data_IF_392889708253
#
_entry.id   IF_392889708253
#
_cell.length_a   1.000
_cell.length_b   1.000
_cell.length_c   1.000
_cell.angle_alpha   90.00
_cell.angle_beta   90.00
_cell.angle_gamma   90.00
#
_symmetry.space_group_name_H-M   'P 1'
#
loop_
_entity.id
_entity.type
_entity.pdbx_description
1 polymer ?
#
# COMPACT_ATOMS: atom_id res chain seq x y z
N UNK A 1 -17.91 40.54 -5.98
CA UNK A 1 -18.46 39.81 -6.00
C UNK A 1 -18.69 38.84 -7.14
N UNK A 2 -18.04 37.68 -6.72
CA UNK A 2 -17.93 36.56 -7.64
C UNK A 2 -19.39 35.64 -7.89
N UNK A 3 -19.60 35.63 -9.27
CA UNK A 3 -20.91 34.82 -9.23
C UNK A 3 -20.82 33.73 -8.97
N UNK A 4 -21.88 33.04 -8.57
CA UNK A 4 -22.22 31.90 -7.82
C UNK A 4 -22.81 31.29 -9.41
N UNK A 5 -22.39 30.58 -9.91
CA UNK A 5 -23.16 29.68 -11.07
C UNK A 5 -23.58 28.45 -10.64
N UNK A 6 -24.83 28.54 -10.11
CA UNK A 6 -25.31 27.06 -9.85
C UNK A 6 -25.38 26.23 -11.51
N UNK A 7 -24.48 25.68 -11.54
CA UNK A 7 -24.56 24.40 -13.00
C UNK A 7 -25.25 23.37 -12.54
N UNK A 8 -26.34 22.84 -13.08
CA UNK A 8 -27.09 21.59 -13.06
C UNK A 8 -26.68 20.59 -13.50
N UNK A 9 -27.01 19.45 -12.01
CA UNK A 9 -26.29 18.41 -12.32
C UNK A 9 -26.34 17.66 -13.67
N UNK A 10 -25.62 16.83 -14.41
CA UNK A 10 -25.07 16.35 -15.55
C UNK A 10 -24.11 17.45 -16.52
N UNK A 11 -22.32 17.16 -16.38
CA UNK A 11 -22.06 16.44 -17.13
C UNK A 11 -20.10 16.61 -16.96
N UNK A 12 -19.93 16.04 -15.83
CA UNK A 12 -18.47 15.39 -15.58
C UNK A 12 -17.74 15.28 -16.73
N UNK A 13 -18.17 14.87 -18.23
CA UNK A 13 -17.69 14.78 -19.58
C UNK A 13 -16.13 15.71 -20.22
N UNK A 14 -16.33 16.36 -19.28
CA UNK A 14 -15.31 17.60 -19.97
C UNK A 14 -13.45 17.36 -19.75
N UNK A 15 -13.42 16.27 -18.39
CA UNK A 15 -12.24 16.66 -18.00
C UNK A 15 -11.43 14.80 -18.92
N UNK A 16 -11.45 14.92 -19.68
CA UNK A 16 -10.43 14.60 -21.04
C UNK A 16 -9.12 13.99 -19.90
N UNK A 17 -8.84 13.13 -19.30
CA UNK A 17 -7.48 12.30 -19.11
C UNK A 17 -6.14 13.25 -19.47
N UNK A 18 -5.12 13.15 -18.72
CA UNK A 18 -3.96 13.05 -18.97
C UNK A 18 -3.48 12.18 -17.59
N UNK A 19 -3.23 10.72 -17.75
CA UNK A 19 -2.54 10.20 -17.05
C UNK A 19 -1.18 10.29 -16.72
N UNK A 20 -0.76 11.76 -16.39
CA UNK A 20 0.59 11.79 -16.62
C UNK A 20 0.63 12.99 -15.32
N UNK A 21 1.82 13.23 -14.27
CA UNK A 21 1.71 14.19 -13.43
C UNK A 21 1.56 15.95 -14.29
N UNK A 22 0.74 15.78 -14.79
CA UNK A 22 0.33 17.70 -14.41
C UNK A 22 -0.04 17.84 -13.70
N UNK A 23 -0.38 18.78 -12.90
CA UNK A 23 -0.87 19.97 -11.36
C UNK A 23 -2.63 19.51 -12.42
N UNK A 24 -3.32 18.79 -11.88
CA UNK A 24 -5.16 19.04 -12.26
C UNK A 24 -5.46 20.24 -11.93
N UNK A 25 -7.09 20.33 -12.31
CA UNK A 25 -7.34 21.81 -11.86
C UNK A 25 -7.39 21.56 -10.09
N UNK A 26 -7.54 22.44 -9.43
CA UNK A 26 -7.76 22.75 -7.95
C UNK A 26 -9.33 22.66 -8.12
N UNK A 27 -10.13 21.91 -7.28
CA UNK A 27 -11.52 21.62 -7.41
C UNK A 27 -12.21 22.07 -5.49
N UNK A 28 -13.41 22.71 -5.49
CA UNK A 28 -13.79 22.59 -4.28
C UNK A 28 -14.79 22.08 -4.40
N UNK A 29 -15.58 20.90 -3.39
CA UNK A 29 -16.68 20.30 -3.16
C UNK A 29 -17.22 20.48 -1.94
N UNK A 30 -18.45 20.95 -2.01
CA UNK A 30 -19.11 21.41 -0.76
C UNK A 30 -20.26 20.23 -0.68
N UNK A 31 -19.59 19.36 0.70
CA UNK A 31 -20.90 18.69 1.19
C UNK A 31 -21.67 19.29 2.49
N UNK A 32 -22.71 18.43 2.75
CA UNK A 32 -23.11 18.68 4.14
C UNK A 32 -22.23 18.56 5.43
N UNK A 33 -21.64 18.05 5.55
CA UNK A 33 -20.84 17.81 6.19
C UNK A 33 -19.13 18.57 6.67
N UNK A 34 -18.65 18.94 5.30
CA UNK A 34 -17.14 19.93 5.33
C UNK A 34 -17.20 20.25 3.76
N UNK A 35 -16.21 21.45 3.40
CA UNK A 35 -15.72 21.42 2.22
C UNK A 35 -14.41 20.74 2.38
N UNK A 36 -14.18 20.10 0.89
CA UNK A 36 -13.22 19.36 0.43
C UNK A 36 -12.14 20.60 -1.08
N UNK A 37 -11.05 20.58 -0.72
CA UNK A 37 -10.53 21.21 -1.70
C UNK A 37 -9.28 20.30 -1.76
N UNK A 38 -8.85 20.47 -3.17
CA UNK A 38 -8.16 19.30 -3.75
C UNK A 38 -8.31 19.08 -5.25
N UNK A 39 -7.96 17.66 -5.78
CA UNK A 39 -8.10 17.05 -7.07
C UNK A 39 -8.91 15.77 -7.05
N UNK A 40 -9.62 16.02 -8.51
CA UNK A 40 -10.04 14.43 -9.04
C UNK A 40 -9.32 13.80 -9.39
N UNK A 41 -8.77 12.00 -8.36
CA UNK A 41 -8.13 11.60 -9.18
C UNK A 41 -8.79 10.18 -9.64
N UNK A 42 -9.65 10.18 -9.57
CA UNK A 42 -10.37 9.23 -10.39
C UNK A 42 -12.35 9.39 -10.02
N UNK A 43 -13.14 9.04 -11.12
CA UNK A 43 -14.44 9.52 -10.87
C UNK A 43 -15.55 8.89 -11.51
N UNK A 44 -16.17 8.60 -11.38
CA UNK A 44 -17.47 8.09 -12.42
C UNK A 44 -18.75 8.91 -12.46
N UNK A 45 -20.12 8.40 -12.67
CA UNK A 45 -21.64 8.80 -12.40
C UNK A 45 -22.06 9.20 -10.60
N UNK A 46 -21.64 8.26 -9.45
CA UNK A 46 -21.77 8.25 -8.54
C UNK A 46 -20.23 8.62 -7.25
N UNK A 47 -19.20 8.38 -7.60
CA UNK A 47 -18.03 8.60 -7.02
C UNK A 47 -17.53 9.43 -7.55
N UNK A 48 -16.05 9.91 -6.53
CA UNK A 48 -15.24 10.30 -7.30
C UNK A 48 -14.21 10.49 -6.08
N UNK A 49 -12.83 9.60 -6.17
CA UNK A 49 -11.79 9.82 -5.61
C UNK A 49 -10.94 11.07 -5.84
N UNK A 50 -10.94 11.43 -4.71
CA UNK A 50 -10.98 13.34 -4.19
C UNK A 50 -9.06 13.15 -3.84
N UNK A 51 -8.26 14.15 -3.95
CA UNK A 51 -6.95 14.37 -3.56
C UNK A 51 -6.89 15.30 -2.48
N UNK A 52 -6.37 15.48 -1.77
CA UNK A 52 -6.81 16.79 -0.94
C UNK A 52 -4.67 17.11 -0.55
N UNK A 53 -4.44 18.53 -0.36
CA UNK A 53 -3.15 18.85 -0.56
C UNK A 53 -2.21 18.63 0.73
N UNK A 54 -2.75 17.65 1.77
CA UNK A 54 -1.82 16.84 2.05
C UNK A 54 -1.83 15.56 2.03
N UNK A 55 -2.17 15.27 0.84
CA UNK A 55 -2.01 13.71 -0.08
C UNK A 55 -3.14 12.96 1.04
N UNK A 56 -3.87 13.32 1.70
CA UNK A 56 -5.29 12.34 1.97
C UNK A 56 -6.14 12.04 0.73
N UNK A 57 -6.61 10.75 0.65
CA UNK A 57 -7.20 10.44 -0.27
C UNK A 57 -8.91 10.11 0.16
N UNK A 58 -9.80 10.89 -0.51
CA UNK A 58 -11.10 10.52 -0.52
C UNK A 58 -12.18 10.07 -0.75
N UNK A 59 -12.95 9.31 -0.58
CA UNK A 59 -14.01 8.76 -1.66
C UNK A 59 -15.13 9.59 -1.52
N UNK A 60 -15.37 10.93 -2.42
CA UNK A 60 -16.92 11.86 -2.31
C UNK A 60 -18.12 11.03 -2.95
N UNK A 61 -19.25 10.82 -2.47
CA UNK A 61 -20.67 9.90 -3.13
C UNK A 61 -20.79 11.71 -3.48
N UNK A 62 -20.81 11.63 -5.23
CA UNK A 62 -21.16 12.74 -6.01
C UNK A 62 -22.24 13.35 -5.69
N UNK A 63 -23.65 12.43 -5.00
CA UNK A 63 -24.88 12.84 -4.61
C UNK A 63 -25.43 13.66 -3.39
N UNK A 64 -23.81 13.61 -2.63
CA UNK A 64 -23.63 14.50 -1.22
C UNK A 64 -23.55 15.55 -1.57
N UNK A 65 -22.59 16.01 -2.66
CA UNK A 65 -22.12 17.28 -3.02
C UNK A 65 -23.36 17.94 -3.91
N UNK A 66 -23.00 19.46 -2.51
CA UNK A 66 -24.51 20.26 -3.16
C UNK A 66 -23.83 21.50 -3.94
N UNK A 67 -22.21 21.99 -3.77
CA UNK A 67 -21.79 22.73 -5.33
C UNK A 67 -20.33 22.24 -5.25
N UNK A 68 -20.05 22.71 -6.41
CA UNK A 68 -18.74 22.36 -7.13
C UNK A 68 -18.41 23.56 -7.33
N UNK A 69 -17.19 23.90 -7.32
CA UNK A 69 -16.05 25.11 -8.35
C UNK A 69 -14.79 24.68 -8.55
N UNK A 70 -14.41 24.68 -9.73
CA UNK A 70 -12.90 24.79 -10.21
C UNK A 70 -12.58 26.54 -9.81
N UNK A 71 -10.94 26.24 -9.12
CA UNK A 71 -10.46 27.59 -8.81
C UNK A 71 -9.60 27.48 -9.72
N UNK A 72 -8.92 29.22 -9.74
CA UNK A 72 -8.02 29.64 -10.63
C UNK A 72 -6.51 29.50 -10.35
N UNK A 73 -6.38 28.52 -9.65
CA UNK A 73 -5.33 28.24 -9.60
C UNK A 73 -4.67 26.91 -9.26
N UNK A 74 -3.78 26.01 -10.01
CA UNK A 74 -3.34 24.57 -9.93
C UNK A 74 -3.36 24.04 -8.71
N UNK A 75 -3.47 22.94 -8.88
CA UNK A 75 -3.37 22.18 -7.44
C UNK A 75 -1.83 22.04 -7.20
N UNK A 76 -2.18 22.27 -5.72
CA UNK A 76 -0.58 22.07 -5.16
C UNK A 76 -0.29 21.39 -4.38
N UNK A 77 0.14 20.25 -4.33
CA UNK A 77 0.84 19.57 -2.50
C UNK A 77 1.25 20.66 -1.63
N UNK A 78 0.88 20.67 -0.15
CA UNK A 78 0.97 21.27 1.01
C UNK A 78 2.56 21.27 1.00
N UNK A 79 3.34 22.05 1.80
CA UNK A 79 4.91 22.20 1.87
C UNK A 79 4.72 21.27 2.98
N UNK A 80 6.44 21.19 2.73
CA UNK A 80 6.92 20.08 4.32
C UNK A 80 6.80 21.38 5.70
N UNK A 81 7.07 22.56 5.06
CA UNK A 81 6.68 22.93 6.50
C UNK A 81 4.99 23.42 6.74
N UNK A 82 4.49 23.29 6.01
CA UNK A 82 2.89 23.42 6.80
C UNK A 82 2.47 21.74 7.26
N UNK A 83 3.05 21.04 6.85
CA UNK A 83 2.54 19.55 7.13
C UNK A 83 3.24 19.22 8.48
N UNK A 84 4.19 19.85 8.67
CA UNK A 84 4.76 19.76 10.14
C UNK A 84 4.10 20.35 11.11
N UNK A 85 3.47 21.82 10.77
CA UNK A 85 3.01 22.67 11.41
C UNK A 85 1.78 21.74 12.03
N UNK A 86 0.92 21.26 11.05
CA UNK A 86 -0.30 20.62 10.81
C UNK A 86 0.31 19.28 11.66
N UNK A 87 1.06 18.10 11.89
CA UNK A 87 1.22 17.68 12.66
C UNK A 87 1.85 17.92 14.22
N UNK A 88 2.52 18.77 14.83
CA UNK A 88 2.42 19.23 15.74
C UNK A 88 1.26 19.74 16.51
N UNK A 89 0.71 20.53 15.57
CA UNK A 89 -1.23 20.73 16.25
C UNK A 89 -1.78 19.40 16.48
N UNK A 90 -2.10 18.26 15.80
CA UNK A 90 -2.47 17.13 15.92
C UNK A 90 -2.02 16.45 17.19
N UNK A 91 -0.57 16.10 17.16
CA UNK A 91 0.07 14.97 18.63
C UNK A 91 0.72 16.06 19.80
N UNK A 92 0.58 17.45 19.36
CA UNK A 92 1.15 18.05 20.61
C UNK A 92 2.50 18.18 21.14
N UNK A 93 2.73 18.54 22.47
CA UNK A 93 3.94 18.85 22.99
C UNK A 93 5.10 17.66 22.94
N UNK A 94 4.31 16.73 23.51
CA UNK A 94 5.16 15.37 23.68
C UNK A 94 5.44 14.92 22.45
N UNK A 95 5.13 15.12 20.99
CA UNK A 95 5.53 14.53 19.99
C UNK A 95 6.98 15.68 19.41
N UNK A 96 8.13 15.17 19.05
CA UNK A 96 9.00 15.76 17.83
C UNK A 96 8.65 15.58 16.22
N UNK A 97 8.79 16.63 15.41
CA UNK A 97 8.14 16.45 14.14
C UNK A 97 10.03 17.18 13.47
N UNK A 98 10.60 15.76 12.50
CA UNK A 98 11.78 16.31 12.19
C UNK A 98 10.86 15.70 10.25
N UNK A 99 11.94 16.55 9.95
CA UNK A 99 12.34 16.11 8.26
C UNK A 99 13.31 15.68 7.70
N UNK A 100 13.28 14.33 7.36
CA UNK A 100 14.62 13.96 6.17
C UNK A 100 14.53 13.76 5.07
N UNK A 101 14.95 14.25 3.70
CA UNK A 101 14.56 13.74 2.41
C UNK A 101 12.93 13.95 2.15
N UNK A 102 11.76 12.86 1.74
CA UNK A 102 10.59 13.21 1.66
C UNK A 102 10.13 12.77 2.58
N UNK A 103 10.48 12.57 3.85
CA UNK A 103 10.01 11.96 4.82
C UNK A 103 9.62 12.83 5.82
N UNK A 104 8.33 12.97 6.53
CA UNK A 104 8.09 13.92 7.88
C UNK A 104 8.42 12.95 8.83
N UNK A 105 8.92 12.86 10.20
CA UNK A 105 8.62 12.19 10.92
C UNK A 105 8.20 12.34 11.99
N UNK A 106 6.81 12.12 12.85
CA UNK A 106 6.06 12.82 14.24
C UNK A 106 6.42 11.13 15.11
N UNK A 107 7.29 11.32 16.00
CA UNK A 107 7.60 10.58 17.34
C UNK A 107 7.87 11.26 18.74
N UNK A 108 7.72 10.44 19.35
CA UNK A 108 7.82 10.98 20.99
C UNK A 108 9.70 11.46 20.42
N UNK A 109 9.85 12.38 21.61
CA UNK A 109 11.41 12.83 21.36
C UNK A 109 12.29 12.10 22.10
N UNK A 110 13.11 12.79 21.09
CA UNK A 110 14.55 11.66 21.02
C UNK A 110 14.50 10.83 19.75
N UNK A 111 13.54 10.40 19.28
CA UNK A 111 12.79 8.79 18.19
C UNK A 111 12.98 9.52 16.84
N UNK A 112 12.52 10.95 16.37
CA UNK A 112 11.70 10.99 15.14
C UNK A 112 12.96 11.43 14.27
N UNK A 113 14.62 11.90 14.62
CA UNK A 113 15.47 11.92 13.87
C UNK A 113 16.49 10.49 13.40
N UNK A 114 15.90 9.50 14.49
CA UNK A 114 16.67 7.97 13.81
C UNK A 114 15.45 7.70 12.79
N UNK A 115 14.26 7.47 13.60
CA UNK A 115 13.36 7.23 12.37
C UNK A 115 13.75 7.82 11.31
N UNK A 116 13.91 9.07 11.13
CA UNK A 116 13.83 9.48 9.68
C UNK A 116 15.24 9.52 8.84
N UNK A 117 16.44 8.77 9.57
CA UNK A 117 17.48 8.60 8.89
C UNK A 117 17.15 7.34 8.37
N UNK A 118 16.43 6.14 9.20
CA UNK A 118 16.32 5.13 8.85
C UNK A 118 15.28 4.98 7.35
N UNK A 119 13.88 5.91 7.39
CA UNK A 119 13.20 6.07 5.95
C UNK A 119 14.08 6.30 4.93
N UNK A 120 14.77 7.05 4.88
CA UNK A 120 15.48 8.36 4.27
C UNK A 120 16.36 7.08 3.62
N UNK A 121 17.17 6.09 4.28
CA UNK A 121 18.10 5.18 4.13
C UNK A 121 16.92 4.27 3.13
N UNK A 122 15.74 3.42 3.52
CA UNK A 122 15.26 2.51 2.81
C UNK A 122 14.86 2.88 1.88
N UNK A 123 14.41 4.61 1.33
CA UNK A 123 14.14 5.39 0.36
C UNK A 123 15.58 5.36 -0.77
N UNK A 124 16.61 5.94 -0.26
CA UNK A 124 17.67 5.51 -1.69
C UNK A 124 17.75 4.11 -1.86
N UNK A 125 17.70 2.80 -1.36
CA UNK A 125 17.34 1.65 -1.44
C UNK A 125 16.71 0.85 -2.18
N UNK A 126 15.49 1.51 -2.13
CA UNK A 126 14.24 1.28 -2.83
C UNK A 126 14.26 1.80 -4.06
N UNK A 127 15.11 3.44 -4.31
CA UNK A 127 15.02 4.01 -5.67
C UNK A 127 16.42 3.19 -6.05
N UNK A 128 17.23 2.98 -5.59
CA UNK A 128 18.20 1.66 -6.35
C UNK A 128 18.23 0.55 -6.98
N UNK A 129 17.43 -0.08 -6.19
CA UNK A 129 16.99 -1.57 -6.46
C UNK A 129 15.95 -1.37 -7.53
N UNK A 130 15.51 -0.84 -7.69
CA UNK A 130 14.17 -0.76 -8.86
C UNK A 130 14.45 -0.01 -10.37
N UNK A 131 15.52 1.30 -9.79
CA UNK A 131 15.59 1.80 -11.47
C UNK A 131 16.59 0.50 -11.80
N UNK A 132 17.80 -0.20 -11.41
CA UNK A 132 18.44 -0.96 -12.41
C UNK A 132 17.98 -2.49 -12.80
N UNK A 133 16.31 -2.57 -12.46
CA UNK A 133 15.66 -3.02 -12.78
C UNK A 133 14.46 -3.08 -13.69
N UNK A 134 14.39 -1.78 -14.55
CA UNK A 134 13.95 -1.52 -15.62
C UNK A 134 12.35 -0.64 -15.14
N UNK A 135 12.11 -0.82 -13.79
CA UNK A 135 11.58 0.51 -13.23
C UNK A 135 11.24 1.76 -13.17
N UNK A 136 10.86 2.26 -13.90
CA UNK A 136 10.82 3.57 -13.90
C UNK A 136 9.64 4.60 -12.82
N UNK A 137 10.31 4.74 -11.38
CA UNK A 137 9.92 5.46 -10.30
C UNK A 137 9.54 6.90 -10.39
N UNK A 138 8.01 7.20 -10.58
CA UNK A 138 7.90 8.65 -10.55
C UNK A 138 8.34 9.16 -9.06
N UNK A 139 8.49 10.86 -8.84
CA UNK A 139 8.57 11.26 -7.89
C UNK A 139 7.45 11.27 -6.76
N UNK A 140 7.45 11.01 -5.69
CA UNK A 140 6.16 11.66 -4.86
C UNK A 140 5.84 12.68 -5.19
N UNK A 141 4.44 13.32 -5.39
CA UNK A 141 4.10 14.23 -5.17
C UNK A 141 3.58 14.94 -4.06
N UNK A 142 3.10 14.04 -2.59
CA UNK A 142 2.80 14.35 -1.58
C UNK A 142 4.10 14.09 -0.43
N UNK A 143 4.28 15.05 0.23
CA UNK A 143 4.94 14.45 1.45
C UNK A 143 4.63 13.25 2.11
N UNK A 144 6.04 12.62 2.57
CA UNK A 144 5.64 10.61 2.94
C UNK A 144 5.30 11.28 4.57
N UNK A 145 4.30 10.76 5.46
CA UNK A 145 4.35 10.78 6.28
C UNK A 145 4.70 9.76 7.58
N UNK A 146 5.32 9.78 8.62
CA UNK A 146 5.77 8.55 9.22
C UNK A 146 5.23 9.12 10.49
N UNK A 147 3.81 8.28 11.55
CA UNK A 147 4.09 8.46 13.01
C UNK A 147 4.59 7.29 13.64
N UNK A 148 5.40 7.63 14.81
CA UNK A 148 5.16 6.46 16.02
C UNK A 148 4.84 7.00 17.09
N UNK A 149 4.25 6.00 17.77
CA UNK A 149 3.76 6.08 18.63
C UNK A 149 4.69 5.57 20.44
N UNK A 150 4.52 5.86 21.47
CA UNK A 150 5.37 5.61 22.51
C UNK A 150 5.02 4.13 22.95
N UNK A 151 3.77 3.51 22.65
CA UNK A 151 3.46 2.21 23.56
C UNK A 151 1.61 2.01 22.65
N UNK A 152 1.87 0.31 22.49
CA UNK A 152 0.74 -0.26 21.69
C UNK A 152 -0.63 0.44 22.19
N UNK A 153 -0.72 1.26 23.41
CA UNK A 153 -2.28 1.47 23.58
C UNK A 153 -2.99 2.77 23.12
N UNK A 154 -1.49 3.53 23.06
CA UNK A 154 -1.82 5.18 22.23
C UNK A 154 -2.29 4.33 20.45
N UNK A 155 -0.98 3.59 19.84
CA UNK A 155 -1.41 2.84 18.76
C UNK A 155 -2.43 2.54 18.48
N UNK A 156 -3.11 1.77 19.50
CA UNK A 156 -4.51 0.92 18.85
C UNK A 156 -5.43 1.81 19.03
N UNK A 157 -5.02 3.04 19.63
CA UNK A 157 -6.15 4.56 19.82
C UNK A 157 -6.19 5.00 18.40
N UNK A 158 -5.25 5.20 17.77
CA UNK A 158 -4.82 5.74 16.51
C UNK A 158 -5.16 4.75 15.83
N UNK A 159 -4.94 3.53 15.55
CA UNK A 159 -5.73 1.97 14.41
C UNK A 159 -7.02 2.52 14.24
N UNK A 160 -7.86 2.93 15.58
CA UNK A 160 -9.49 2.63 15.60
C UNK A 160 -10.07 4.22 14.89
N UNK A 161 -9.54 4.85 15.31
CA UNK A 161 -9.57 6.19 14.40
C UNK A 161 -9.22 6.41 12.97
N UNK A 162 -8.38 5.91 12.48
CA UNK A 162 -8.26 5.46 10.92
C UNK A 162 -8.97 4.41 10.15
N UNK A 163 -9.60 3.81 10.50
CA UNK A 163 -10.48 2.85 10.30
C UNK A 163 -9.72 1.41 10.25
N UNK A 164 -8.30 1.17 10.81
CA UNK A 164 -7.84 -0.47 10.95
C UNK A 164 -8.32 -1.18 11.88
N UNK A 165 -8.30 -2.35 11.51
CA UNK A 165 -8.78 -3.00 13.62
C UNK A 165 -7.00 -3.61 13.99
N UNK A 166 -6.87 -2.96 15.07
CA UNK A 166 -5.95 -3.48 16.10
C UNK A 166 -6.30 -4.81 16.48
N UNK A 167 -4.31 -5.53 16.07
CA UNK A 167 -4.57 -6.62 16.85
C UNK A 167 -3.33 -6.64 17.62
N UNK A 168 -3.10 -7.43 18.61
CA UNK A 168 -1.66 -7.18 19.28
C UNK A 168 -1.03 -7.43 18.61
N UNK A 169 -0.66 -8.11 17.64
CA UNK A 169 0.50 -8.08 16.60
C UNK A 169 0.63 -7.26 15.65
N UNK A 170 0.30 -6.59 15.79
CA UNK A 170 0.32 -5.45 14.96
C UNK A 170 1.18 -4.72 15.04
N UNK A 171 2.08 -4.25 14.50
CA UNK A 171 3.14 -3.24 14.77
C UNK A 171 3.29 -2.05 14.05
N UNK A 172 2.80 -2.08 12.73
CA UNK A 172 2.78 -1.12 12.05
C UNK A 172 1.83 -1.56 10.88
N UNK A 173 1.22 -0.18 9.92
CA UNK A 173 0.65 0.01 9.04
C UNK A 173 0.55 0.88 7.97
N UNK A 174 0.39 0.60 6.86
CA UNK A 174 0.84 2.18 5.66
C UNK A 174 -0.80 2.38 5.14
N UNK A 175 -1.49 3.42 5.33
CA UNK A 175 -2.72 3.46 5.11
C UNK A 175 -2.73 4.14 3.58
N UNK A 176 -3.38 3.99 2.70
CA UNK A 176 -3.38 4.29 1.54
C UNK A 176 -4.54 5.86 1.54
N UNK A 177 -4.72 5.88 2.40
CA UNK A 177 -6.38 6.94 2.40
C UNK A 177 -5.48 8.11 3.21
N UNK A 178 -4.32 7.74 4.59
CA UNK A 178 -4.23 9.41 5.04
C UNK A 178 -2.65 9.49 4.25
N UNK A 179 -2.15 8.41 3.56
CA UNK A 179 -0.72 8.07 3.07
C UNK A 179 0.20 8.35 4.11
N UNK A 180 -0.05 7.98 5.35
CA UNK A 180 0.75 7.85 6.65
C UNK A 180 0.96 5.80 6.93
N UNK A 181 2.46 6.13 7.61
CA UNK A 181 2.54 5.05 7.92
C UNK A 181 2.96 5.12 9.53
N UNK A 182 2.04 4.07 9.99
CA UNK A 182 1.89 4.10 11.48
C UNK A 182 2.56 3.17 12.25
N UNK A 183 3.46 2.92 13.26
CA UNK A 183 3.91 2.24 13.86
C UNK A 183 3.92 2.71 15.48
N UNK A 184 4.23 1.50 16.27
CA UNK A 184 4.74 1.61 18.09
C UNK A 184 6.37 1.22 18.03
N UNK A 185 6.71 2.05 19.38
CA UNK A 185 7.73 1.59 19.57
C UNK A 185 8.07 1.69 21.17
N UNK A 186 8.33 0.12 21.41
CA UNK A 186 8.27 0.15 23.37
C UNK A 186 9.19 0.94 23.96
N UNK A 187 10.30 1.26 23.08
CA UNK A 187 11.30 2.38 23.97
C UNK A 187 12.42 1.23 24.00
N UNK A 188 12.51 -0.25 23.55
CA UNK A 188 13.73 -0.74 22.97
C UNK A 188 14.36 -0.42 21.76
N UNK A 189 15.32 0.24 21.83
CA UNK A 189 16.34 0.23 20.55
C UNK A 189 15.60 0.13 19.57
N UNK A 190 15.84 0.75 17.92
CA UNK A 190 16.07 0.16 16.87
C UNK A 190 16.85 -0.87 16.50
N UNK A 191 17.56 -1.23 17.74
CA UNK A 191 19.13 -1.88 17.55
C UNK A 191 18.87 -3.20 18.05
N UNK A 192 17.56 -3.78 19.15
CA UNK A 192 17.15 -5.25 19.35
C UNK A 192 15.59 -5.50 19.58
N UNK A 193 15.27 -6.32 18.62
CA UNK A 193 13.87 -6.25 18.73
C UNK A 193 13.69 -8.57 18.38
N UNK A 194 13.05 -8.74 19.16
CA UNK A 194 13.23 -10.33 19.80
C UNK A 194 11.77 -10.83 18.31
N UNK A 195 11.96 -11.99 17.69
CA UNK A 195 10.92 -11.71 16.71
C UNK A 195 9.77 -12.91 17.99
N UNK A 196 8.84 -12.46 17.47
CA UNK A 196 7.12 -13.23 18.14
C UNK A 196 7.02 -14.36 17.22
N UNK A 197 6.50 -15.27 18.06
CA UNK A 197 6.33 -16.51 17.49
C UNK A 197 4.46 -16.00 16.56
N UNK A 198 4.62 -16.85 15.61
CA UNK A 198 3.81 -16.49 14.42
C UNK A 198 2.30 -17.20 14.86
N UNK A 199 1.04 -17.12 15.20
CA UNK A 199 -0.03 -17.78 15.35
C UNK A 199 -1.13 -17.64 14.29
N UNK A 200 -1.28 -18.69 13.23
CA UNK A 200 -2.51 -18.59 12.45
C UNK A 200 -3.41 -17.55 12.07
N UNK A 201 -3.95 -17.55 13.55
CA UNK A 201 -5.16 -16.43 13.78
C UNK A 201 -4.47 -15.63 14.11
N UNK A 202 -3.89 -14.75 13.95
CA UNK A 202 -3.13 -13.52 13.96
C UNK A 202 -3.45 -12.86 12.00
N UNK A 203 -3.10 -13.59 11.04
CA UNK A 203 -3.10 -13.48 10.14
C UNK A 203 -5.01 -13.17 9.50
N UNK A 204 -4.98 -13.78 9.77
CA UNK A 204 -7.21 -13.76 9.58
C UNK A 204 -7.14 -12.32 10.06
N UNK A 205 -6.81 -11.55 11.18
CA UNK A 205 -7.40 -10.57 11.83
C UNK A 205 -6.81 -9.58 10.64
N UNK A 206 -5.56 -9.79 10.29
CA UNK A 206 -5.19 -8.80 8.83
C UNK A 206 -5.71 -8.89 7.64
N UNK A 207 -6.22 -10.19 7.23
CA UNK A 207 -7.07 -10.95 6.25
C UNK A 207 -8.67 -10.56 6.38
N UNK A 208 -9.27 -9.94 7.07
CA UNK A 208 -10.50 -10.12 6.96
C UNK A 208 -11.19 -8.60 6.82
N UNK A 209 -11.86 -9.17 5.67
CA UNK A 209 -13.31 -8.67 5.78
C UNK A 209 -13.49 -9.69 4.52
N UNK A 210 -14.40 -11.09 4.61
CA UNK A 210 -15.33 -10.86 4.38
C UNK A 210 -16.11 -11.92 5.20
N UNK A 211 -16.75 -12.20 6.31
CA UNK A 211 -18.18 -13.08 7.16
C UNK A 211 -19.08 -12.57 7.07
N UNK A 212 -20.22 -13.28 6.18
CA UNK A 212 -21.91 -12.94 6.21
C UNK A 212 -22.49 -13.08 7.72
N UNK A 213 -23.38 -12.22 7.94
CA UNK A 213 -24.17 -12.18 9.17
C UNK A 213 -24.51 -13.36 9.20
N UNK A 214 -24.07 -14.61 10.65
CA UNK A 214 -25.21 -15.74 11.15
C UNK A 214 -26.59 -14.80 11.28
N UNK A 215 -28.19 -15.79 10.47
CA UNK A 215 -28.65 -15.73 10.68
C UNK A 215 -29.17 -15.63 12.26
N UNK A 216 -29.76 -14.52 12.17
CA UNK A 216 -31.43 -14.79 13.02
C UNK A 216 -32.57 -14.04 12.02
N UNK A 217 -33.61 -14.95 11.99
CA UNK A 217 -34.71 -14.39 11.25
C UNK A 217 -35.69 -14.73 11.84
N UNK A 218 -36.86 -14.30 12.05
CA UNK A 218 -37.46 -13.32 10.95
C UNK A 218 -38.40 -12.16 11.77
N UNK A 219 -39.00 -10.86 11.43
CA UNK A 219 -39.39 -11.03 9.84
C UNK A 219 -39.09 -9.66 8.90
N UNK A 220 -39.73 -10.10 7.74
CA UNK A 220 -39.66 -9.21 6.92
C UNK A 220 -40.99 -7.64 6.68
N UNK A 221 -41.50 -7.04 5.37
CA UNK A 221 -40.64 -6.90 4.70
C UNK A 221 -40.50 -4.80 4.61
N UNK A 222 -39.21 -4.57 3.93
CA UNK A 222 -39.28 -3.93 2.69
C UNK A 222 -37.85 -3.50 2.23
N UNK A 223 -37.07 -3.91 1.23
CA UNK A 223 -36.53 -3.07 -0.29
C UNK A 223 -36.19 -2.18 0.50
N UNK A 224 -34.81 -1.78 -0.07
CA UNK A 224 -33.42 -2.13 -0.78
C UNK A 224 -32.28 -1.58 -0.26
N UNK A 225 -31.10 -2.27 -0.24
CA UNK A 225 -29.61 -2.08 0.32
C UNK A 225 -28.91 -2.53 -0.66
N UNK A 226 -28.80 -1.61 -2.01
CA UNK A 226 -27.92 -1.55 -3.29
C UNK A 226 -26.27 -2.20 -2.62
N UNK A 227 -25.89 -3.18 -2.68
CA UNK A 227 -24.45 -3.37 -2.23
C UNK A 227 -23.74 -2.36 -2.96
N UNK A 228 -22.43 -1.90 -2.63
CA UNK A 228 -21.93 -1.01 -3.44
C UNK A 228 -20.33 -2.00 -3.71
N UNK A 229 -20.09 -2.27 -5.11
CA UNK A 229 -19.06 -3.29 -5.46
C UNK A 229 -17.59 -3.12 -5.02
N UNK A 230 -17.48 -1.91 -4.22
CA UNK A 230 -15.24 -1.44 -4.17
C UNK A 230 -15.67 -0.78 -2.91
N UNK A 231 -15.26 -1.57 -1.99
CA UNK A 231 -14.43 -1.37 -0.96
C UNK A 231 -12.90 -1.19 -1.37
N UNK A 232 -12.45 -0.02 -0.82
CA UNK A 232 -10.87 -0.09 -1.29
C UNK A 232 -10.35 -1.08 -0.06
N UNK A 233 -9.12 -1.92 -0.45
CA UNK A 233 -8.58 -2.65 0.13
C UNK A 233 -8.03 -1.86 1.56
N UNK A 234 -8.42 -2.48 2.35
CA UNK A 234 -8.30 -1.54 4.23
C UNK A 234 -7.17 -2.20 4.06
N UNK A 235 -6.14 -0.87 4.44
CA UNK A 235 -5.06 -1.31 5.68
C UNK A 235 -4.48 -2.40 5.31
N UNK A 236 -3.14 -1.76 4.54
CA UNK A 236 -1.98 -3.43 4.73
C UNK A 236 -1.19 -3.16 5.78
N UNK A 237 -1.42 -4.63 6.68
CA UNK A 237 -1.17 -4.56 7.93
C UNK A 237 0.62 -5.64 7.75
N UNK A 238 1.63 -5.02 8.40
CA UNK A 238 2.78 -5.58 8.62
C UNK A 238 2.48 -7.41 8.91
N UNK A 239 3.37 -8.28 8.52
CA UNK A 239 3.61 -9.28 9.00
C UNK A 239 4.76 -9.23 10.06
N UNK A 240 4.61 -9.90 11.57
CA UNK A 240 6.15 -9.53 12.12
C UNK A 240 7.13 -10.05 11.96
N UNK A 241 8.60 -9.14 12.17
CA UNK A 241 9.77 -8.84 12.19
C UNK A 241 10.27 -8.29 13.52
N UNK A 242 11.70 -7.69 13.03
CA UNK A 242 12.60 -6.77 13.87
C UNK A 242 11.33 -5.35 13.94
N UNK A 243 10.98 -3.99 14.59
CA UNK A 243 10.76 -3.37 14.65
C UNK A 243 11.12 -2.09 13.43
N UNK A 244 13.03 -2.77 13.00
CA UNK A 244 13.53 -2.07 11.94
C UNK A 244 12.43 -2.91 10.66
N UNK A 245 12.40 -3.89 10.61
CA UNK A 245 11.66 -5.11 9.15
C UNK A 245 10.40 -4.19 9.03
N UNK A 246 9.51 -4.04 10.38
CA UNK A 246 8.54 -3.77 9.96
C UNK A 246 8.44 -2.39 9.56
N UNK A 247 9.42 -1.28 10.24
CA UNK A 247 9.74 0.09 9.48
C UNK A 247 9.66 0.16 7.97
N UNK A 248 10.55 -1.00 7.58
CA UNK A 248 11.09 -1.05 5.92
C UNK A 248 10.19 -1.70 5.40
N UNK A 249 9.45 -2.37 5.60
CA UNK A 249 7.98 -3.05 4.98
C UNK A 249 6.97 -1.79 5.20
N UNK A 250 6.48 -1.25 5.86
CA UNK A 250 5.54 -0.18 5.47
C UNK A 250 6.07 1.17 4.65
N UNK A 251 7.35 1.16 5.18
CA UNK A 251 8.28 2.11 4.06
C UNK A 251 7.69 2.06 2.62
N UNK A 252 8.37 0.75 2.54
CA UNK A 252 8.45 0.08 1.23
C UNK A 252 6.74 0.33 0.66
N UNK A 253 5.52 0.13 1.51
CA UNK A 253 4.57 0.25 0.85
C UNK A 253 4.16 1.74 0.64
N UNK A 254 4.43 2.68 1.33
CA UNK A 254 4.09 4.11 0.96
C UNK A 254 5.11 5.13 -0.46
N UNK A 255 6.28 3.94 -0.31
CA UNK A 255 7.22 4.55 -1.60
C UNK A 255 6.42 3.78 -2.54
N UNK A 256 5.98 2.77 -2.76
CA UNK A 256 5.42 1.85 -3.44
C UNK A 256 4.12 2.58 -4.37
N UNK A 257 3.63 2.73 -3.43
CA UNK A 257 2.02 4.09 -3.54
C UNK A 257 2.45 5.20 -3.91
N UNK A 258 3.26 5.92 -3.59
CA UNK A 258 3.78 7.24 -3.94
C UNK A 258 4.86 7.43 -5.03
N UNK A 259 5.24 6.08 -5.73
CA UNK A 259 6.27 5.96 -6.94
C UNK A 259 5.96 5.71 -8.06
N UNK A 260 4.36 5.19 -8.16
CA UNK A 260 3.93 4.40 -9.04
C UNK A 260 4.37 3.20 -9.75
N UNK A 261 4.45 2.63 -8.72
CA UNK A 261 5.20 0.71 -8.56
C UNK A 261 3.65 0.33 -8.32
N UNK A 262 2.61 1.00 -7.53
CA UNK A 262 1.13 0.65 -7.04
C UNK A 262 -0.09 1.84 -7.34
N UNK A 263 -1.05 1.55 -7.54
CA UNK A 263 -1.89 2.65 -7.70
C UNK A 263 -2.70 2.93 -5.99
N UNK A 264 -2.85 4.10 -5.50
CA UNK A 264 -3.65 3.83 -3.94
C UNK A 264 -4.75 4.17 -4.15
N UNK A 265 -5.54 3.91 -5.24
CA UNK A 265 -7.03 3.96 -6.07
C UNK A 265 -7.11 2.34 -6.70
N UNK A 266 -8.49 1.98 -6.29
CA UNK A 266 -8.56 0.43 -7.35
C UNK A 266 -7.75 -0.63 -6.33
N UNK A 267 -8.14 -1.70 -7.64
CA UNK A 267 -7.29 -3.12 -7.18
C UNK A 267 -5.58 -3.03 -7.32
N UNK A 268 -5.16 -3.30 -6.27
CA UNK A 268 -3.44 -3.94 -6.59
C UNK A 268 -3.30 -5.42 -5.90
N UNK A 269 -2.82 -7.07 -6.68
CA UNK A 269 -3.14 -7.84 -6.57
C UNK A 269 -2.08 -7.73 -5.15
N UNK A 270 -2.97 -8.62 -4.10
CA UNK A 270 -2.15 -8.66 -2.66
C UNK A 270 -0.68 -9.12 -2.68
N UNK A 271 -0.46 -10.29 -3.68
CA UNK A 271 0.93 -10.92 -3.52
C UNK A 271 1.68 -9.76 -4.46
N UNK A 272 1.55 -9.04 -4.89
CA UNK A 272 2.44 -8.06 -5.72
C UNK A 272 2.62 -7.38 -4.53
N UNK A 273 2.13 -6.35 -3.86
CA UNK A 273 2.28 -5.47 -2.66
C UNK A 273 3.38 -6.13 -1.50
N UNK A 274 2.95 -7.32 -1.47
CA UNK A 274 3.51 -7.52 0.03
C UNK A 274 4.88 -8.40 -0.01
N UNK A 275 5.02 -8.84 -1.78
CA UNK A 275 6.39 -9.84 -2.20
C UNK A 275 6.98 -8.95 -2.39
N UNK A 276 6.92 -7.45 -2.78
CA UNK A 276 8.16 -6.46 -2.98
C UNK A 276 8.39 -5.94 -1.51
N UNK A 277 7.00 -5.93 -0.88
CA UNK A 277 7.57 -5.11 0.56
C UNK A 277 8.87 -6.42 1.36
N UNK A 278 8.40 -7.53 1.24
CA UNK A 278 9.50 -8.45 2.01
C UNK A 278 10.60 -9.01 1.43
N UNK A 279 10.33 -8.50 -0.42
CA UNK A 279 11.55 -8.25 -0.80
C UNK A 279 12.64 -7.76 -0.47
N UNK A 280 12.30 -6.24 -0.13
CA UNK A 280 13.45 -4.90 0.59
C UNK A 280 13.33 -5.05 2.48
N UNK A 281 12.69 -5.46 3.14
CA UNK A 281 12.71 -5.93 4.15
C UNK A 281 14.56 -6.83 4.53
N UNK A 282 15.01 -7.38 4.01
CA UNK A 282 16.62 -7.76 3.88
C UNK A 282 17.62 -6.78 3.22
N UNK A 283 18.63 -6.67 4.08
CA UNK A 283 19.70 -5.58 4.08
C UNK A 283 20.65 -5.55 3.13
N UNK A 284 20.87 -6.95 2.84
CA UNK A 284 21.69 -7.34 1.59
C UNK A 284 20.73 -7.57 0.36
N UNK A 285 19.44 -7.47 0.19
CA UNK A 285 18.66 -6.99 -0.96
C UNK A 285 18.53 -5.44 -1.46
N UNK A 286 18.46 -4.55 -0.13
CA UNK A 286 18.71 -3.34 -0.56
C UNK A 286 20.10 -2.99 -0.71
N UNK A 287 21.45 -3.88 -0.59
CA UNK A 287 22.65 -3.12 -0.88
C UNK A 287 23.07 -2.97 -2.51
N UNK A 288 23.77 -2.22 -2.83
CA UNK A 288 24.01 -1.77 -3.80
C UNK A 288 24.84 -2.70 -5.14
N UNK A 289 25.44 -3.74 -4.55
CA UNK A 289 26.34 -4.64 -4.74
C UNK A 289 25.30 -5.58 -5.65
N UNK A 290 25.44 -5.67 -7.20
CA UNK A 290 24.81 -6.70 -7.75
C UNK A 290 26.10 -8.20 -7.49
N UNK A 291 27.20 -7.51 -6.95
CA UNK A 291 28.03 -8.41 -6.95
C UNK A 291 27.90 -9.25 -5.59
N UNK A 292 27.30 -10.67 -5.42
CA UNK A 292 26.93 -10.86 -4.29
C UNK A 292 26.47 -12.56 -5.00
N UNK A 293 26.21 -13.74 -4.21
CA UNK A 293 25.23 -14.54 -4.43
C UNK A 293 24.05 -14.89 -4.14
N UNK A 294 22.93 -14.81 -5.09
CA UNK A 294 21.68 -15.00 -4.93
C UNK A 294 21.05 -15.34 -3.54
N UNK A 295 21.79 -16.48 -3.39
CA UNK A 295 21.55 -16.82 -1.94
C UNK A 295 21.87 -15.55 -0.47
N UNK A 296 22.29 -14.77 -0.58
CA UNK A 296 22.22 -13.87 0.29
C UNK A 296 21.95 -12.52 0.11
N UNK A 297 20.63 -12.61 -0.53
CA UNK A 297 19.95 -11.38 -0.78
C UNK A 297 18.14 -12.39 -0.53
N UNK A 298 18.29 -13.28 0.21
CA UNK A 298 16.74 -14.17 0.31
C UNK A 298 16.12 -13.63 1.93
N UNK A 299 15.33 -13.40 1.88
CA UNK A 299 14.35 -13.24 3.13
C UNK A 299 14.88 -14.76 3.97
N UNK A 300 15.49 -14.94 4.63
CA UNK A 300 15.60 -16.11 5.28
C UNK A 300 14.34 -16.76 6.03
N UNK A 301 13.70 -16.17 6.66
CA UNK A 301 12.43 -16.16 7.42
C UNK A 301 11.56 -17.21 6.16
N UNK A 302 10.73 -15.90 5.42
CA UNK A 302 10.35 -16.38 4.04
C UNK A 302 10.59 -17.50 3.50
N UNK A 303 11.68 -17.68 2.90
CA UNK A 303 12.63 -18.67 2.40
C UNK A 303 12.39 -20.18 3.03
N UNK A 304 12.58 -20.17 4.23
CA UNK A 304 12.27 -21.38 5.20
C UNK A 304 11.15 -21.80 5.36
N UNK A 305 10.56 -20.99 5.51
CA UNK A 305 9.18 -21.19 5.40
C UNK A 305 8.20 -21.86 4.38
N UNK A 306 8.67 -20.87 3.37
CA UNK A 306 8.49 -21.67 1.60
C UNK A 306 8.71 -23.14 1.43
N UNK A 307 10.18 -23.62 1.86
CA UNK A 307 10.93 -24.81 1.86
C UNK A 307 10.42 -25.68 2.79
N UNK A 308 9.97 -25.64 4.19
CA UNK A 308 9.52 -26.53 4.85
C UNK A 308 8.19 -26.74 4.79
N UNK A 309 7.21 -26.00 4.24
CA UNK A 309 5.59 -25.94 3.82
C UNK A 309 5.85 -26.32 2.30
N UNK A 310 7.02 -27.14 1.67
CA UNK A 310 7.18 -27.72 0.35
C UNK A 310 6.18 -26.43 -0.81
N UNK A 311 5.87 -25.50 -0.61
CA UNK A 311 5.36 -24.36 -1.24
C UNK A 311 5.33 -24.40 -2.57
N UNK A 312 6.03 -24.88 -3.61
CA UNK A 312 7.05 -25.11 -4.44
C UNK A 312 5.72 -25.60 -5.56
N UNK A 313 4.95 -26.49 -4.92
CA UNK A 313 4.24 -27.82 -5.28
C UNK A 313 2.97 -27.13 -5.64
N UNK A 314 2.63 -25.74 -4.98
CA UNK A 314 1.40 -25.50 -5.10
C UNK A 314 1.19 -24.43 -6.23
N UNK A 315 -0.07 -24.23 -7.08
CA UNK A 315 0.18 -23.34 -8.12
C UNK A 315 0.12 -22.39 -8.14
N UNK A 316 1.19 -21.60 -9.09
CA UNK A 316 1.33 -20.20 -8.66
C UNK A 316 -0.08 -19.67 -9.04
N UNK A 317 -0.94 -19.92 -9.98
CA UNK A 317 -2.59 -19.44 -10.19
C UNK A 317 -3.35 -18.94 -8.68
N UNK A 318 -3.17 -20.13 -8.00
CA UNK A 318 -3.79 -19.85 -6.35
C UNK A 318 -3.42 -18.60 -5.81
N UNK A 319 -2.56 -17.84 -6.03
CA UNK A 319 -1.91 -16.81 -5.95
C UNK A 319 -2.24 -15.92 -6.71
N UNK A 320 -2.49 -15.85 -8.06
CA UNK A 320 -2.05 -14.79 -8.82
C UNK A 320 -3.71 -14.32 -9.65
N UNK A 321 -4.62 -15.44 -9.37
CA UNK A 321 -5.89 -15.32 -9.55
C UNK A 321 -6.68 -14.47 -8.71
N UNK A 322 -6.32 -14.82 -7.71
CA UNK A 322 -7.67 -14.12 -6.53
C UNK A 322 -6.57 -14.15 -5.53
N UNK A 323 -7.38 -13.25 -4.68
CA UNK A 323 -6.41 -13.01 -2.91
C UNK A 323 -7.36 -14.12 -1.92
N UNK A 324 -7.91 -15.29 -2.55
CA UNK A 324 -8.21 -16.62 -1.28
C UNK A 324 -7.37 -17.15 -0.47
N UNK A 325 -6.12 -17.22 -1.39
CA UNK A 325 -4.96 -17.83 -0.38
C UNK A 325 -4.68 -17.40 0.58
N UNK A 326 -4.66 -15.87 0.45
CA UNK A 326 -4.30 -15.33 1.59
C UNK A 326 -5.11 -15.22 3.08
N UNK A 327 -6.25 -15.40 2.48
CA UNK A 327 -7.56 -15.63 3.60
C UNK A 327 -7.42 -16.87 4.04
N UNK A 328 -7.17 -17.71 3.30
CA UNK A 328 -7.21 -19.69 3.86
C UNK A 328 -5.55 -19.61 4.93
N UNK A 329 -4.95 -19.83 4.29
CA UNK A 329 -3.24 -19.86 4.68
C UNK A 329 -2.58 -18.34 4.44
N UNK A 330 -2.58 -17.48 5.20
CA UNK A 330 -1.93 -16.36 5.81
C UNK A 330 -0.55 -16.48 5.17
N UNK A 331 0.85 -17.34 6.24
CA UNK A 331 1.45 -17.58 6.07
C UNK A 331 2.34 -18.16 4.75
N UNK A 332 1.93 -18.83 4.30
CA UNK A 332 2.06 -19.64 2.99
C UNK A 332 1.97 -18.57 2.14
N UNK A 333 0.61 -18.03 1.69
CA UNK A 333 0.71 -16.86 0.61
C UNK A 333 1.68 -16.11 0.53
N UNK A 334 2.01 -15.76 2.10
CA UNK A 334 3.10 -14.31 2.50
C UNK A 334 4.30 -14.96 1.66
N UNK A 335 4.90 -16.18 2.18
CA UNK A 335 6.25 -16.86 2.04
C UNK A 335 5.77 -16.91 0.30
N UNK A 336 4.98 -17.48 0.25
CA UNK A 336 4.76 -17.73 -1.72
C UNK A 336 5.01 -16.26 -2.57
N UNK A 337 4.19 -15.44 -1.85
CA UNK A 337 4.48 -13.87 -2.56
C UNK A 337 5.54 -13.39 -2.63
N UNK A 338 6.33 -13.66 -1.14
CA UNK A 338 7.59 -12.88 -1.26
C UNK A 338 8.92 -13.90 -2.70
N UNK A 339 8.82 -15.19 -2.62
CA UNK A 339 9.28 -16.06 -3.42
C UNK A 339 9.03 -15.79 -4.50
N UNK A 340 7.68 -15.51 -5.18
CA UNK A 340 7.41 -15.59 -6.75
C UNK A 340 7.89 -14.03 -6.75
N UNK A 341 8.21 -13.15 -6.00
CA UNK A 341 8.48 -11.31 -6.50
C UNK A 341 9.98 -11.62 -6.93
N UNK A 342 10.66 -12.42 -5.79
CA UNK A 342 12.21 -12.20 -5.65
C UNK A 342 12.88 -13.05 -7.35
N UNK A 343 11.74 -14.74 -7.58
CA UNK A 343 12.06 -14.98 -9.05
C UNK A 343 12.24 -14.06 -9.97
N UNK A 344 10.88 -13.53 -9.58
CA UNK A 344 10.45 -12.38 -11.24
C UNK A 344 11.32 -11.49 -11.64
N UNK A 345 12.26 -11.06 -10.26
CA UNK A 345 12.65 -9.47 -10.27
C UNK A 345 14.16 -10.17 -10.54
N UNK A 346 15.00 -11.68 -10.01
CA UNK A 346 16.07 -11.99 -10.18
C UNK A 346 15.68 -12.37 -12.01
N UNK A 347 15.02 -13.21 -12.60
CA UNK A 347 15.05 -13.60 -13.80
C UNK A 347 14.43 -12.77 -14.42
N UNK A 348 13.25 -11.90 -14.55
CA UNK A 348 12.42 -11.54 -15.66
C UNK A 348 12.15 -10.17 -15.06
N UNK A 349 13.13 -8.94 -14.73
CA UNK A 349 12.64 -7.82 -14.38
C UNK A 349 12.31 -6.96 -14.73
N UNK A 350 12.60 -6.94 -16.36
CA UNK A 350 12.10 -5.98 -17.10
C UNK A 350 10.92 -6.34 -17.49
N UNK A 351 10.08 -7.70 -17.27
CA UNK A 351 8.84 -7.73 -17.58
C UNK A 351 8.17 -7.96 -16.84
N UNK A 352 8.22 -8.25 -15.33
CA UNK A 352 8.09 -7.88 -14.20
C UNK A 352 7.58 -6.03 -13.69
N UNK A 353 8.57 -5.18 -14.36
CA UNK A 353 8.17 -3.91 -14.48
C UNK A 353 7.17 -3.78 -15.70
N UNK A 354 7.23 -4.06 -16.88
CA UNK A 354 6.28 -3.97 -17.63
C UNK A 354 4.67 -4.53 -16.86
N UNK A 355 4.55 -5.84 -16.48
CA UNK A 355 3.43 -6.36 -16.04
C UNK A 355 2.95 -5.01 -14.67
N UNK A 356 3.76 -4.65 -13.59
CA UNK A 356 3.27 -3.75 -12.58
C UNK A 356 2.69 -2.39 -13.51
N UNK A 357 3.39 -1.91 -14.40
CA UNK A 357 2.89 -0.93 -15.10
C UNK A 357 1.68 -0.43 -15.63
N UNK A 358 1.27 -2.39 -16.43
CA UNK A 358 -0.08 -2.30 -16.63
C UNK A 358 -1.01 -2.89 -16.25
N UNK A 359 -1.07 -2.92 -14.82
CA UNK A 359 -1.98 -2.80 -13.28
C UNK A 359 -2.02 -1.60 -12.82
N UNK A 360 -1.39 -0.54 -12.83
CA UNK A 360 -1.32 0.50 -12.90
C UNK A 360 -2.28 1.14 -13.86
N UNK A 361 -2.05 1.08 -14.78
CA UNK A 361 -2.78 1.60 -16.17
C UNK A 361 -4.06 1.01 -16.66
N UNK A 362 -4.42 0.14 -15.42
CA UNK A 362 -5.95 -0.52 -15.34
C UNK A 362 -7.10 0.92 -14.47
N UNK A 363 -8.00 0.73 -15.40
CA UNK A 363 -9.28 1.66 -14.84
C UNK A 363 -9.45 1.60 -13.43
N UNK A 364 -9.31 2.17 -12.09
CA UNK A 364 -9.53 1.98 -10.76
C UNK A 364 -10.23 1.89 -10.28
N UNK A 365 -11.98 2.02 -11.21
CA UNK A 365 -12.67 2.05 -10.83
C UNK A 365 -13.86 1.31 -11.17
N UNK A 366 -13.21 0.11 -11.92
CA UNK A 366 -13.54 -1.52 -12.37
C UNK A 366 -12.51 -2.32 -11.70
N UNK A 367 -13.74 -3.66 -11.68
CA UNK A 367 -13.25 -4.89 -10.90
C UNK A 367 -12.44 -5.47 -11.47
N UNK A 368 -10.78 -5.48 -10.98
CA UNK A 368 -9.80 -6.50 -11.14
C UNK A 368 -9.94 -8.17 -11.10
N UNK A 369 -11.34 -8.83 -12.28
CA UNK A 369 -11.38 -9.58 -12.24
C UNK A 369 -10.19 -10.54 -12.04
N UNK A 370 -10.30 -12.57 -11.43
CA UNK A 370 -9.78 -13.42 -11.80
C UNK A 370 -9.18 -13.35 -13.07
N UNK A 371 -9.76 -13.51 -13.96
CA UNK A 371 -9.79 -13.92 -15.40
C UNK A 371 -8.75 -12.61 -15.77
N UNK A 372 -8.92 -12.11 -15.89
CA UNK A 372 -8.12 -10.32 -16.11
C UNK A 372 -6.70 -10.26 -15.28
N UNK A 373 -6.50 -10.84 -14.25
CA UNK A 373 -5.21 -11.11 -13.57
C UNK A 373 -4.19 -12.07 -13.84
N UNK A 374 -4.90 -12.93 -14.17
CA UNK A 374 -4.55 -14.26 -15.24
C UNK A 374 -4.09 -13.79 -16.73
N UNK A 375 -4.49 -13.12 -17.19
CA UNK A 375 -4.35 -12.39 -18.51
C UNK A 375 -3.42 -11.84 -18.72
N UNK A 376 -3.36 -10.35 -17.72
CA UNK A 376 -2.27 -9.60 -17.78
C UNK A 376 -1.08 -10.29 -17.13
N UNK A 377 -0.93 -11.36 -16.54
CA UNK A 377 0.27 -12.08 -15.70
C UNK A 377 0.05 -12.86 -16.73
N UNK A 378 0.15 -13.31 -17.32
CA UNK A 378 -0.08 -14.22 -19.13
C UNK A 378 0.39 -13.54 -20.21
N UNK A 379 -0.21 -11.98 -20.39
CA UNK A 379 0.54 -11.64 -21.08
C UNK A 379 1.82 -11.29 -21.04
N UNK A 380 2.02 -10.64 -19.68
CA UNK A 380 3.77 -10.41 -19.33
C UNK A 380 5.10 -11.91 -19.30
N UNK A 381 4.20 -13.09 -18.57
CA UNK A 381 5.21 -13.61 -18.31
C UNK A 381 5.26 -15.42 -19.13
N UNK A 382 4.25 -15.22 -20.45
CA UNK A 382 3.62 -16.53 -21.20
C UNK A 382 3.07 -17.16 -20.59
N UNK A 383 1.86 -17.63 -22.07
CA UNK A 383 0.49 -18.33 -21.93
C UNK A 383 1.11 -19.74 -21.56
N UNK A 384 2.51 -20.43 -20.91
CA UNK A 384 2.68 -21.96 -20.51
C UNK A 384 3.00 -21.43 -19.16
N UNK A 385 2.22 -21.32 -17.95
CA UNK A 385 2.24 -21.37 -16.44
C UNK A 385 2.65 -22.30 -16.00
N UNK A 386 2.81 -23.29 -16.62
CA UNK A 386 2.99 -24.48 -15.77
C UNK A 386 4.59 -25.01 -16.49
N UNK A 387 4.89 -24.48 -17.28
CA UNK A 387 6.47 -24.52 -17.58
C UNK A 387 6.97 -23.30 -16.95
N UNK A 388 6.30 -22.04 -16.35
CA UNK A 388 6.66 -21.07 -15.78
C UNK A 388 6.78 -21.69 -14.04
N UNK A 389 5.93 -22.48 -13.80
CA UNK A 389 5.91 -23.01 -12.38
C UNK A 389 7.56 -23.57 -12.33
N UNK A 390 7.79 -24.89 -13.55
CA UNK A 390 8.89 -25.64 -13.17
C UNK A 390 10.15 -24.58 -13.17
N UNK A 391 10.13 -23.54 -14.09
CA UNK A 391 11.32 -22.39 -13.71
C UNK A 391 11.42 -21.73 -12.59
N UNK A 392 10.40 -21.43 -11.87
CA UNK A 392 10.33 -21.06 -10.39
C UNK A 392 10.61 -22.24 -9.54
N UNK A 393 10.40 -23.54 -9.49
CA UNK A 393 10.85 -24.88 -8.84
C UNK A 393 12.18 -24.91 -8.68
N UNK A 394 12.74 -24.29 -10.08
CA UNK A 394 14.11 -25.17 -10.25
C UNK A 394 15.05 -23.53 -9.30
N UNK A 395 14.34 -22.80 -9.64
CA UNK A 395 14.99 -21.41 -8.99
C UNK A 395 15.18 -21.27 -7.55
N UNK A 396 14.13 -22.00 -7.35
CA UNK A 396 14.21 -22.06 -5.58
C UNK A 396 15.14 -23.17 -5.46
N UNK A 397 15.33 -24.34 -5.69
CA UNK A 397 16.04 -25.22 -5.24
C UNK A 397 17.21 -24.95 -5.67
N UNK A 398 17.84 -24.19 -6.70
CA UNK A 398 19.35 -23.33 -6.81
C UNK A 398 19.96 -22.74 -5.64
N UNK A 399 18.36 -22.12 -4.82
CA UNK A 399 18.93 -21.15 -3.51
C UNK A 399 19.10 -22.01 -2.57
N UNK A 400 18.50 -23.58 -2.57
CA UNK A 400 19.18 -24.49 -1.04
C UNK A 400 20.59 -25.33 -1.59
N UNK A 401 21.12 -25.48 -3.06
CA UNK A 401 21.77 -26.27 -3.13
C UNK A 401 23.42 -25.68 -2.82
N UNK A 402 23.30 -24.37 -1.93
CA UNK A 402 24.54 -23.55 -2.03
C UNK A 402 24.44 -23.42 -0.44
#
# INVERSE_FOLDING_TARGET
MSARTLLPMLVLCGFFVDSGIAAGPLLEFETAERTYVGKSVAHNKSICWFAEPNGRMTQIQLKDVRSFRKLDRPFRSVSGQVLQDELRTEFGSAFEVVSKGKFIVCAPRGQAAACARLLDGVHRSFSSHFSRRGFRLDRPEFPLVAVVFPNQVEFAQYCRKDGVRFSATLQGYYSPESNRIAFYSSGQALSHAVPPVIEETDLLAIACRRSRPLSAQPASPNLVAQQSPFELPPVLGTIEGDLKDTIVHEATHQLAFNTGLHTRIGDNPRWVVEGLAMLLEDDSSRSDSRSGDRSTRVNQHRFEWFVRKNLRDVPMTDLIADDRYFARSGLNAYSYAWALSFFLTETRSYDYAGYLKAIRGRDPLTEYTSQQRLADFQKAFGKDLGWLQVQFGRFIDELTTE
#
